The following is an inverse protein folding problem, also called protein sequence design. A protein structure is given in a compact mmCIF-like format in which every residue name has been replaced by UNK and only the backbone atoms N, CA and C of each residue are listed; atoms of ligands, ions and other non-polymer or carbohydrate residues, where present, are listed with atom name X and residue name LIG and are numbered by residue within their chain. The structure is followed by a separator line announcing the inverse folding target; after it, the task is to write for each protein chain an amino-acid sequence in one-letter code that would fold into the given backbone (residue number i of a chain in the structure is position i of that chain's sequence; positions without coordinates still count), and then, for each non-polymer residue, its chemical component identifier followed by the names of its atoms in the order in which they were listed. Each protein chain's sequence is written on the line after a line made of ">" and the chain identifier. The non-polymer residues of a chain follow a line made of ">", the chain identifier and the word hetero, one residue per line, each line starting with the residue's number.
data_IF_967209041399
#
_entry.id   IF_967209041399
#
_cell.length_a   1.000
_cell.length_b   1.000
_cell.length_c   1.000
_cell.angle_alpha   90.00
_cell.angle_beta   90.00
_cell.angle_gamma   90.00
#
_symmetry.space_group_name_H-M   'P 1'
#
loop_
_entity.id
_entity.type
_entity.pdbx_description
1 polymer ?
#
# COMPACT_ATOMS: atom_id res chain seq x y z
N UNK A 1 -7.12 15.50 -0.87
CA UNK A 1 -7.90 16.49 -0.66
C UNK A 1 -8.23 17.07 -2.08
N UNK A 2 -7.12 17.54 -2.84
CA UNK A 2 -7.33 18.36 -4.20
C UNK A 2 -7.71 17.31 -5.07
N UNK A 3 -7.58 15.90 -5.38
CA UNK A 3 -8.00 15.06 -6.22
C UNK A 3 -10.12 14.86 -6.25
N UNK A 4 -10.59 14.71 -5.25
CA UNK A 4 -11.87 14.95 -4.91
C UNK A 4 -12.37 16.11 -5.97
N UNK A 5 -11.99 17.47 -5.32
CA UNK A 5 -12.30 18.54 -5.90
C UNK A 5 -12.63 18.72 -7.45
N UNK A 6 -11.30 18.16 -8.06
CA UNK A 6 -10.71 18.05 -9.57
C UNK A 6 -11.60 17.22 -10.51
N UNK A 7 -12.08 16.37 -9.43
CA UNK A 7 -13.03 14.87 -10.42
C UNK A 7 -14.27 15.75 -10.12
N UNK A 8 -15.09 16.05 -9.22
CA UNK A 8 -15.90 16.93 -9.22
C UNK A 8 -15.68 17.99 -10.18
N UNK A 9 -14.87 18.85 -10.67
CA UNK A 9 -15.08 20.13 -11.43
C UNK A 9 -14.85 19.28 -12.74
N UNK A 10 -14.47 18.13 -13.30
CA UNK A 10 -14.04 17.32 -14.82
C UNK A 10 -15.76 16.60 -15.08
N UNK A 11 -16.42 16.38 -14.12
CA UNK A 11 -17.72 15.70 -14.19
C UNK A 11 -18.41 17.22 -14.75
N UNK A 12 -18.60 18.08 -14.30
CA UNK A 12 -19.19 19.69 -14.29
C UNK A 12 -18.83 20.10 -15.82
N UNK A 13 -17.75 19.95 -15.96
CA UNK A 13 -17.16 20.65 -17.39
C UNK A 13 -17.67 19.91 -18.30
N UNK A 14 -17.81 18.46 -17.89
CA UNK A 14 -18.56 17.38 -19.32
C UNK A 14 -19.59 17.60 -19.98
N UNK A 15 -20.42 17.71 -18.60
CA UNK A 15 -22.08 18.09 -18.74
C UNK A 15 -21.99 19.22 -19.36
N UNK A 16 -20.92 20.20 -19.31
CA UNK A 16 -21.21 21.54 -20.08
C UNK A 16 -20.72 21.47 -21.64
N UNK A 17 -19.83 20.04 -21.40
CA UNK A 17 -19.47 20.27 -23.51
C UNK A 17 -20.33 19.46 -23.92
N UNK A 18 -20.92 18.64 -23.23
CA UNK A 18 -22.01 17.68 -23.97
C UNK A 18 -23.37 18.72 -24.38
N UNK A 19 -24.03 19.46 -23.53
CA UNK A 19 -25.09 20.79 -24.07
C UNK A 19 -24.89 21.67 -24.98
N UNK A 20 -25.10 20.87 -26.27
CA UNK A 20 -25.15 21.60 -27.54
C UNK A 20 -25.93 23.33 -27.35
N UNK A 21 -26.92 23.61 -26.86
CA UNK A 21 -27.71 25.00 -26.70
C UNK A 21 -26.93 25.54 -25.99
N UNK A 22 -25.89 25.09 -24.99
CA UNK A 22 -24.71 25.92 -24.16
C UNK A 22 -23.74 26.88 -25.31
N UNK A 23 -23.07 25.44 -25.55
CA UNK A 23 -22.39 26.08 -27.29
C UNK A 23 -22.41 27.06 -27.88
N UNK A 24 -23.65 26.99 -28.34
CA UNK A 24 -24.64 27.69 -29.72
C UNK A 24 -24.75 29.19 -28.82
N UNK A 25 -25.23 29.62 -27.63
CA UNK A 25 -25.38 30.51 -26.94
C UNK A 25 -24.08 31.39 -26.45
N UNK A 26 -22.38 30.94 -26.25
CA UNK A 26 -21.28 31.38 -25.98
C UNK A 26 -20.63 31.20 -27.04
N UNK A 27 -20.05 31.47 -28.16
CA UNK A 27 -19.41 31.94 -29.09
C UNK A 27 -18.29 32.03 -28.88
N UNK A 28 -17.30 31.10 -28.82
CA UNK A 28 -15.83 30.82 -28.79
C UNK A 28 -15.30 30.68 -26.97
N UNK A 29 -16.55 30.21 -25.98
CA UNK A 29 -16.30 29.44 -25.07
C UNK A 29 -15.70 27.43 -24.78
N UNK A 30 -16.55 27.27 -25.44
CA UNK A 30 -15.75 25.61 -26.07
C UNK A 30 -14.99 25.04 -25.65
N UNK A 31 -14.19 26.12 -26.96
CA UNK A 31 -12.18 25.64 -27.03
C UNK A 31 -12.07 25.74 -25.19
N UNK A 32 -12.27 27.09 -24.70
CA UNK A 32 -11.71 27.03 -22.92
C UNK A 32 -12.20 25.79 -22.41
N UNK A 33 -12.84 25.60 -22.21
CA UNK A 33 -13.87 24.37 -21.33
C UNK A 33 -13.50 23.12 -21.56
N UNK A 34 -13.31 22.66 -22.96
CA UNK A 34 -12.44 21.62 -23.49
C UNK A 34 -10.87 21.26 -23.02
N UNK A 35 -10.41 22.62 -22.97
CA UNK A 35 -8.62 23.08 -22.67
C UNK A 35 -8.86 22.52 -20.98
N UNK A 36 -9.73 23.13 -20.34
CA UNK A 36 -9.74 23.06 -18.97
C UNK A 36 -9.70 21.48 -18.47
N UNK A 37 -11.09 21.08 -18.94
CA UNK A 37 -11.29 19.48 -18.72
C UNK A 37 -9.83 18.26 -19.01
N UNK A 38 -9.52 19.30 -20.19
CA UNK A 38 -8.28 17.74 -20.41
C UNK A 38 -7.37 18.00 -19.42
N UNK A 39 -7.27 19.64 -19.38
CA UNK A 39 -5.71 19.59 -18.08
C UNK A 39 -5.69 19.16 -17.05
N UNK A 40 -6.92 19.33 -16.41
CA UNK A 40 -7.64 18.59 -15.03
C UNK A 40 -7.84 17.37 -15.22
N UNK A 41 -8.27 16.70 -16.34
CA UNK A 41 -7.80 14.95 -16.28
C UNK A 41 -6.45 14.54 -16.77
N UNK A 42 -5.61 15.41 -16.91
CA UNK A 42 -3.97 15.37 -16.90
C UNK A 42 -3.37 15.23 -15.45
N UNK A 43 -3.75 16.09 -15.00
CA UNK A 43 -3.53 16.96 -13.41
C UNK A 43 -3.82 15.92 -12.37
N UNK A 44 -5.64 15.24 -12.65
CA UNK A 44 -5.86 14.55 -11.53
C UNK A 44 -5.35 12.78 -10.97
N UNK A 45 -4.74 11.88 -12.30
CA UNK A 45 -3.77 10.82 -12.59
C UNK A 45 -2.65 11.66 -10.91
N UNK A 46 -1.61 12.77 -11.40
CA UNK A 46 -1.07 13.03 -10.42
C UNK A 46 -1.06 13.63 -9.48
N UNK A 47 -2.10 14.54 -9.14
CA UNK A 47 -2.77 14.69 -7.58
C UNK A 47 -2.77 13.84 -6.48
N UNK A 48 -3.08 12.42 -7.41
CA UNK A 48 -3.36 11.26 -6.50
C UNK A 48 -1.96 10.27 -6.19
N UNK A 49 -0.96 11.13 -6.60
CA UNK A 49 0.41 10.30 -6.27
C UNK A 49 0.70 11.62 -5.19
N UNK A 50 0.13 12.86 -6.02
CA UNK A 50 1.13 13.91 -4.72
C UNK A 50 0.19 14.14 -3.51
N UNK A 51 -0.83 13.64 -3.19
CA UNK A 51 -1.26 13.49 -2.18
C UNK A 51 -0.65 12.62 -1.31
N UNK A 52 -0.25 11.61 -1.57
CA UNK A 52 0.59 10.49 -1.22
C UNK A 52 1.90 10.71 -0.54
N UNK A 53 2.34 12.17 -1.02
CA UNK A 53 4.07 12.77 -1.11
C UNK A 53 4.14 13.73 -0.49
N UNK A 54 2.82 14.34 -0.29
CA UNK A 54 3.44 16.21 -0.36
C UNK A 54 3.99 16.43 1.18
N UNK A 55 3.98 15.71 2.04
CA UNK A 55 4.94 15.90 3.06
C UNK A 55 6.42 15.64 3.73
N UNK A 56 6.78 15.54 2.32
CA UNK A 56 8.21 15.58 1.80
C UNK A 56 8.92 16.46 0.59
N UNK A 57 7.99 17.14 0.18
CA UNK A 57 8.53 18.14 -0.97
C UNK A 57 7.35 19.72 -1.03
N UNK A 58 8.62 20.14 -0.66
CA UNK A 58 7.57 21.91 -0.81
C UNK A 58 6.76 22.46 -1.77
N UNK A 59 7.98 22.17 -3.00
CA UNK A 59 7.52 22.44 -4.24
C UNK A 59 6.01 21.73 -4.76
N UNK A 60 6.38 20.44 -4.42
CA UNK A 60 5.15 19.72 -4.39
C UNK A 60 3.61 20.16 -3.64
N UNK A 61 3.90 20.32 -2.69
CA UNK A 61 2.93 20.90 -1.66
C UNK A 61 2.14 22.20 -2.09
N UNK A 62 3.09 23.33 -2.24
CA UNK A 62 2.81 24.84 -3.42
C UNK A 62 2.02 24.09 -4.66
N UNK A 63 2.37 23.53 -5.52
CA UNK A 63 2.15 23.07 -6.86
C UNK A 63 0.24 22.62 -6.84
N UNK A 64 0.13 21.60 -5.15
CA UNK A 64 -0.82 21.01 -5.47
C UNK A 64 -2.21 21.81 -4.45
N UNK A 65 -1.34 23.28 -4.00
CA UNK A 65 -2.27 24.26 -3.60
C UNK A 65 -2.49 25.18 -4.92
N UNK A 66 -1.76 24.91 -5.78
CA UNK A 66 -2.19 26.23 -6.79
C UNK A 66 -3.38 25.33 -7.71
N UNK A 67 -3.24 24.08 -7.88
CA UNK A 67 -4.08 23.13 -8.90
C UNK A 67 -5.52 23.51 -8.04
N UNK A 68 -5.38 23.28 -6.62
CA UNK A 68 -6.64 23.42 -5.60
C UNK A 68 -7.26 24.72 -5.94
N UNK A 69 -6.49 25.92 -5.91
CA UNK A 69 -7.01 26.97 -6.01
C UNK A 69 -7.69 27.34 -7.18
N UNK A 70 -6.74 26.95 -8.42
CA UNK A 70 -7.61 27.21 -9.63
C UNK A 70 -9.02 26.41 -9.88
N UNK A 71 -8.98 25.05 -9.40
CA UNK A 71 -10.00 24.30 -9.70
C UNK A 71 -11.53 25.13 -8.79
N UNK A 72 -11.45 25.71 -7.32
CA UNK A 72 -12.45 26.62 -7.09
C UNK A 72 -12.43 27.80 -7.70
N UNK A 73 -11.63 28.02 -7.77
CA UNK A 73 -12.45 29.48 -9.01
C UNK A 73 -12.87 28.99 -10.01
N UNK A 74 -12.46 27.88 -10.60
CA UNK A 74 -13.38 27.74 -11.75
C UNK A 74 -14.65 27.13 -11.79
N UNK A 75 -14.93 26.43 -10.50
CA UNK A 75 -16.12 25.76 -10.20
C UNK A 75 -16.81 27.34 -9.88
N UNK A 76 -16.46 28.48 -8.97
CA UNK A 76 -17.22 29.89 -8.56
C UNK A 76 -17.62 29.93 -10.09
N UNK A 77 -16.92 29.99 -11.04
CA UNK A 77 -17.32 30.92 -12.64
C UNK A 77 -18.40 29.62 -13.03
N UNK A 78 -18.36 28.61 -12.84
CA UNK A 78 -19.24 27.50 -13.37
C UNK A 78 -20.45 27.92 -12.81
N UNK A 79 -20.78 28.02 -11.02
CA UNK A 79 -21.26 28.36 -10.76
C UNK A 79 -22.36 29.73 -10.83
N UNK A 80 -21.75 30.63 -11.09
CA UNK A 80 -21.79 31.84 -11.85
C UNK A 80 -22.55 31.58 -13.25
N UNK A 81 -22.14 30.36 -14.35
CA UNK A 81 -22.66 30.51 -15.13
C UNK A 81 -24.14 29.75 -15.39
N UNK A 82 -24.21 28.64 -13.81
CA UNK A 82 -24.95 28.02 -13.96
C UNK A 82 -26.75 28.77 -13.47
N UNK A 83 -26.35 29.96 -12.25
CA UNK A 83 -27.25 30.59 -11.73
C UNK A 83 -27.85 31.55 -13.17
N UNK A 84 -27.12 31.92 -14.07
CA UNK A 84 -27.45 32.82 -15.09
C UNK A 84 -28.86 31.64 -16.46
N UNK A 85 -28.50 30.85 -16.25
CA UNK A 85 -29.49 29.52 -16.70
C UNK A 85 -30.81 29.83 -15.80
N UNK A 86 -30.80 29.74 -14.44
CA UNK A 86 -32.12 29.69 -14.18
C UNK A 86 -33.25 31.38 -14.54
N UNK A 87 -32.51 31.70 -14.66
CA UNK A 87 -33.40 33.30 -14.55
C UNK A 87 -34.17 33.47 -16.13
N UNK A 88 -33.94 32.22 -17.10
CA UNK A 88 -34.80 32.35 -18.31
C UNK A 88 -36.21 31.56 -17.94
N UNK A 89 -36.91 31.07 -17.49
CA UNK A 89 -37.60 30.42 -17.67
C UNK A 89 -39.09 31.22 -17.08
N UNK A 90 -38.76 32.45 -17.70
CA UNK A 90 -40.48 33.27 -17.13
C UNK A 90 -41.07 33.56 -18.72
N UNK A 91 -42.57 32.77 -18.82
CA UNK A 91 -43.75 32.46 -19.89
C UNK A 91 -44.10 34.38 -19.67
N UNK A 92 -44.34 34.45 -21.46
CA UNK A 92 -44.74 35.76 -21.90
C UNK A 92 -44.74 35.99 -23.04
N UNK A 93 -45.96 36.70 -23.48
CA UNK A 93 -46.28 36.62 -25.36
C UNK A 93 -46.54 37.78 -25.81
N UNK A 94 -44.97 38.93 -25.10
CA UNK A 94 -44.89 40.47 -25.78
C UNK A 94 -42.93 40.26 -25.90
N UNK A 95 -42.72 40.76 -26.54
CA UNK A 95 -43.14 40.81 -28.10
C UNK A 95 -41.87 41.97 -28.55
N UNK A 96 -40.63 41.41 -29.37
CA UNK A 96 -39.43 41.38 -30.01
C UNK A 96 -38.93 42.86 -29.72
N UNK A 97 -38.95 43.90 -28.78
CA UNK A 97 -37.96 45.12 -29.09
C UNK A 97 -37.32 44.74 -27.47
N UNK A 98 -37.79 44.23 -26.48
CA UNK A 98 -36.79 43.73 -25.62
C UNK A 98 -35.67 42.74 -25.67
N UNK A 99 -35.49 42.39 -26.68
CA UNK A 99 -34.89 41.28 -27.27
C UNK A 99 -33.26 41.83 -27.53
N UNK A 100 -33.28 42.51 -27.73
CA UNK A 100 -32.19 43.40 -28.49
C UNK A 100 -31.39 44.25 -26.94
N UNK A 101 -31.91 44.14 -25.69
CA UNK A 101 -31.55 44.91 -24.78
C UNK A 101 -30.97 43.96 -23.61
N UNK A 102 -31.51 42.40 -24.11
CA UNK A 102 -31.45 40.94 -23.18
C UNK A 102 -30.00 40.80 -23.48
N UNK A 103 -30.10 40.43 -25.03
CA UNK A 103 -29.00 40.17 -25.96
C UNK A 103 -27.55 41.06 -25.36
N UNK A 104 -27.44 42.03 -24.83
CA UNK A 104 -26.35 43.01 -25.00
C UNK A 104 -26.24 42.71 -23.18
N UNK A 105 -27.18 42.79 -22.36
CA UNK A 105 -26.61 41.85 -21.11
C UNK A 105 -26.14 40.76 -20.55
N UNK A 106 -27.10 39.85 -21.56
CA UNK A 106 -26.10 38.54 -21.54
C UNK A 106 -24.99 38.12 -22.47
N UNK A 107 -24.87 39.01 -23.58
CA UNK A 107 -23.11 39.04 -24.39
C UNK A 107 -22.73 40.03 -23.35
N UNK A 108 -22.86 40.27 -22.19
CA UNK A 108 -22.01 40.91 -21.40
C UNK A 108 -21.32 40.32 -20.32
N UNK A 109 -22.47 39.42 -20.05
CA UNK A 109 -21.78 38.13 -18.99
C UNK A 109 -21.52 36.75 -19.68
N UNK A 110 -21.65 37.26 -20.71
CA UNK A 110 -21.11 35.91 -21.81
C UNK A 110 -19.60 36.27 -22.21
N UNK A 111 -19.62 37.42 -22.52
CA UNK A 111 -18.03 38.12 -22.56
C UNK A 111 -17.50 38.17 -20.93
N UNK A 112 -18.02 38.47 -20.09
CA UNK A 112 -16.84 38.22 -18.67
C UNK A 112 -16.79 37.01 -18.61
N UNK A 113 -17.76 35.94 -18.67
CA UNK A 113 -17.43 34.66 -18.15
C UNK A 113 -16.48 34.07 -19.56
N UNK A 114 -16.67 34.07 -20.49
CA UNK A 114 -15.56 33.74 -21.81
C UNK A 114 -14.17 34.69 -21.01
N UNK A 115 -14.05 36.20 -20.75
CA UNK A 115 -12.40 36.64 -20.45
C UNK A 115 -12.01 35.99 -18.77
N UNK A 116 -12.88 35.44 -18.04
CA UNK A 116 -12.67 34.45 -17.05
C UNK A 116 -12.13 33.45 -17.09
N UNK A 117 -12.34 32.76 -17.74
CA UNK A 117 -12.29 31.28 -18.46
C UNK A 117 -10.68 31.44 -18.87
N UNK A 118 -10.65 32.47 -19.74
CA UNK A 118 -9.86 33.11 -20.52
C UNK A 118 -8.68 33.07 -19.61
N UNK A 119 -8.61 33.60 -18.32
CA UNK A 119 -7.65 33.93 -16.99
C UNK A 119 -7.28 33.18 -16.52
N UNK A 120 -8.34 31.74 -16.73
CA UNK A 120 -8.28 30.28 -15.79
C UNK A 120 -6.90 29.60 -16.66
N UNK A 121 -7.25 30.00 -17.80
CA UNK A 121 -6.35 29.14 -19.11
C UNK A 121 -4.96 29.72 -18.51
N UNK A 122 -4.94 30.98 -19.01
CA UNK A 122 -3.85 31.21 -18.81
C UNK A 122 -3.00 31.07 -17.55
N UNK A 123 -3.61 31.05 -16.34
CA UNK A 123 -3.19 30.47 -14.98
C UNK A 123 -2.49 29.20 -14.94
N UNK A 124 -3.65 28.51 -15.97
CA UNK A 124 -3.47 26.97 -15.90
C UNK A 124 -2.52 26.18 -16.61
N UNK A 125 -2.16 26.80 -18.18
CA UNK A 125 -1.07 26.50 -18.66
C UNK A 125 0.06 26.94 -18.01
N UNK A 126 0.66 27.77 -17.07
CA UNK A 126 1.87 27.96 -16.24
C UNK A 126 2.09 27.11 -15.08
N UNK A 127 0.78 26.84 -14.61
CA UNK A 127 0.71 25.36 -13.92
C UNK A 127 0.99 24.00 -14.35
N UNK A 128 0.83 23.89 -15.83
CA UNK A 128 1.05 22.90 -16.57
C UNK A 128 2.14 22.62 -17.01
N UNK A 129 2.79 24.09 -17.44
CA UNK A 129 4.51 23.86 -17.41
C UNK A 129 5.04 23.51 -16.44
N UNK A 130 4.77 24.10 -14.84
CA UNK A 130 5.35 23.61 -13.75
C UNK A 130 5.12 21.98 -13.34
N UNK A 131 4.12 21.60 -14.11
CA UNK A 131 3.49 20.07 -13.70
C UNK A 131 4.40 19.36 -14.79
N UNK A 132 5.05 19.66 -16.19
CA UNK A 132 5.83 18.96 -16.87
C UNK A 132 7.11 18.91 -16.49
N UNK A 133 7.67 19.88 -15.78
CA UNK A 133 8.90 20.04 -14.98
C UNK A 133 8.76 19.12 -13.48
N UNK A 134 8.04 19.12 -12.47
CA UNK A 134 8.17 18.30 -11.53
C UNK A 134 7.52 16.42 -12.14
N UNK A 135 7.17 16.33 -12.98
CA UNK A 135 6.40 15.15 -13.39
C UNK A 135 7.99 14.59 -14.37
N UNK A 136 8.85 15.53 -14.72
CA UNK A 136 10.17 14.96 -15.22
C UNK A 136 11.21 14.54 -13.96
N UNK A 137 11.16 15.86 -13.13
CA UNK A 137 11.81 15.56 -11.76
C UNK A 137 11.11 14.28 -11.49
N UNK A 138 10.60 13.67 -11.27
CA UNK A 138 9.42 12.46 -10.15
C UNK A 138 9.88 11.17 -11.28
N UNK A 139 9.86 11.34 -12.98
CA UNK A 139 10.28 10.16 -13.34
C UNK A 139 11.50 10.16 -13.57
N UNK A 140 12.75 11.20 -13.75
CA UNK A 140 14.15 10.78 -13.22
C UNK A 140 14.30 10.33 -11.75
N UNK A 141 13.22 10.88 -10.87
CA UNK A 141 13.55 9.84 -9.31
C UNK A 141 13.19 8.29 -9.44
N UNK A 142 12.03 8.14 -9.70
CA UNK A 142 12.06 6.85 -10.17
C UNK A 142 12.94 6.23 -11.63
N UNK A 143 13.73 6.90 -12.33
CA UNK A 143 14.78 6.11 -13.09
C UNK A 143 15.92 5.92 -12.42
N UNK A 144 16.32 7.22 -12.01
CA UNK A 144 17.71 6.75 -10.98
C UNK A 144 17.57 6.05 -9.93
N UNK A 145 16.38 5.65 -9.20
CA UNK A 145 16.41 4.90 -7.55
C UNK A 145 15.55 3.49 -8.48
N UNK A 146 16.51 2.35 -8.58
CA UNK A 146 16.46 1.26 -8.85
C UNK A 146 15.78 0.85 -7.01
N UNK A 147 15.86 1.92 -5.93
CA UNK A 147 15.41 2.13 -4.58
C UNK A 147 14.06 2.48 -4.26
N UNK A 148 13.26 2.06 -5.07
CA UNK A 148 12.08 2.29 -4.64
C UNK A 148 11.45 1.79 -3.34
N UNK A 149 12.59 2.46 -2.20
CA UNK A 149 12.51 1.80 -1.15
C UNK A 149 11.35 2.70 -0.23
N UNK A 150 10.37 2.02 -0.90
CA UNK A 150 9.11 2.00 0.21
C UNK A 150 9.90 1.05 1.49
N UNK A 151 10.69 1.57 2.48
CA UNK A 151 11.27 0.39 3.12
C UNK A 151 10.27 -0.90 2.78
N UNK A 152 10.86 -1.61 2.44
CA UNK A 152 10.14 -2.85 2.84
C UNK A 152 10.09 -3.22 4.00
N UNK A 153 9.33 -2.91 5.06
CA UNK A 153 8.70 -2.99 6.38
C UNK A 153 9.22 -4.51 6.68
N UNK A 154 9.31 -5.57 5.49
CA UNK A 154 9.67 -7.16 6.02
C UNK A 154 11.11 -6.64 6.47
N UNK A 155 11.53 -6.34 5.43
CA UNK A 155 13.03 -6.34 5.82
C UNK A 155 13.66 -5.48 7.53
N UNK A 156 12.80 -4.60 7.84
CA UNK A 156 13.01 -4.12 8.99
C UNK A 156 12.00 -5.68 9.98
N UNK A 157 11.05 -6.27 9.63
CA UNK A 157 10.83 -7.45 10.49
C UNK A 157 12.03 -8.30 10.64
N UNK A 158 12.88 -8.70 9.83
CA UNK A 158 13.90 -9.48 9.52
C UNK A 158 15.50 -9.12 10.65
N UNK A 159 14.99 -7.77 11.46
CA UNK A 159 16.09 -7.14 12.39
C UNK A 159 15.56 -6.42 13.21
N UNK A 160 14.66 -7.24 13.66
CA UNK A 160 13.84 -7.10 14.98
C UNK A 160 15.06 -7.65 16.03
N UNK A 161 14.58 -7.48 17.13
CA UNK A 161 15.56 -8.07 18.21
C UNK A 161 14.43 -8.49 19.17
N UNK A 162 14.40 -9.92 19.14
CA UNK A 162 13.97 -10.63 20.60
C UNK A 162 13.57 -10.07 21.97
N UNK A 163 14.18 -8.90 22.57
CA UNK A 163 13.59 -7.71 23.20
C UNK A 163 12.37 -7.11 22.97
N UNK A 164 12.58 -7.25 21.30
CA UNK A 164 11.56 -5.75 21.53
C UNK A 164 10.00 -6.47 20.46
N UNK A 165 10.09 -7.92 21.31
CA UNK A 165 8.60 -8.93 20.34
C UNK A 165 8.26 -9.14 21.77
N UNK A 166 6.35 -9.45 21.59
CA UNK A 166 5.13 -10.19 22.64
C UNK A 166 4.92 -11.29 21.95
N UNK A 167 4.53 -12.08 23.09
CA UNK A 167 3.52 -13.27 22.46
C UNK A 167 4.21 -14.20 21.68
N UNK A 168 5.24 -13.66 21.42
CA UNK A 168 6.24 -15.29 20.58
C UNK A 168 7.02 -16.33 21.21
N UNK A 169 6.63 -16.49 22.71
CA UNK A 169 7.70 -17.80 22.96
C UNK A 169 6.59 -19.02 22.48
N UNK A 170 5.73 -18.88 22.80
CA UNK A 170 4.88 -20.13 22.85
C UNK A 170 4.69 -20.71 21.56
N UNK A 171 4.75 -19.67 20.41
CA UNK A 171 4.55 -19.90 18.88
C UNK A 171 5.98 -20.15 18.72
N UNK A 172 6.83 -19.86 18.79
CA UNK A 172 8.53 -20.17 18.67
C UNK A 172 8.88 -21.63 19.49
N UNK A 173 8.60 -21.78 20.36
CA UNK A 173 8.65 -23.16 21.02
C UNK A 173 7.98 -24.57 20.20
N UNK A 174 6.57 -24.05 19.93
CA UNK A 174 5.65 -25.18 19.11
C UNK A 174 6.69 -25.65 17.72
N UNK A 175 6.85 -24.17 17.01
CA UNK A 175 7.87 -24.16 15.68
C UNK A 175 8.65 -24.97 15.68
N UNK A 176 9.86 -24.58 16.60
CA UNK A 176 11.20 -25.46 16.83
C UNK A 176 10.82 -26.51 17.02
N UNK A 177 10.21 -26.90 17.48
CA UNK A 177 9.72 -28.53 17.75
C UNK A 177 9.57 -29.25 16.92
N UNK A 178 8.16 -28.68 16.22
CA UNK A 178 7.82 -29.31 14.89
C UNK A 178 9.16 -29.08 13.64
N UNK A 179 9.72 -28.49 14.10
CA UNK A 179 11.43 -28.75 12.61
C UNK A 179 11.77 -29.55 13.44
N UNK A 180 12.26 -29.74 14.25
CA UNK A 180 13.52 -30.72 15.02
C UNK A 180 12.95 -32.13 14.54
N UNK A 181 11.58 -32.26 15.31
CA UNK A 181 10.92 -33.62 15.91
C UNK A 181 10.76 -34.10 14.85
N UNK A 182 10.04 -33.65 13.87
CA UNK A 182 9.35 -34.24 12.76
C UNK A 182 10.06 -35.57 11.84
N UNK A 183 9.20 -36.21 10.94
CA UNK A 183 9.82 -37.70 10.10
C UNK A 183 10.74 -37.56 9.61
N UNK A 184 11.42 -38.68 8.99
CA UNK A 184 12.29 -38.89 8.23
C UNK A 184 13.03 -37.89 6.70
N UNK A 185 11.16 -37.92 6.35
CA UNK A 185 10.93 -37.03 4.94
C UNK A 185 11.16 -35.82 5.33
N UNK A 186 10.86 -34.77 3.73
CA UNK A 186 10.90 -33.46 3.97
C UNK A 186 8.86 -33.23 4.45
N UNK A 187 9.23 -32.19 5.17
CA UNK A 187 7.88 -31.86 5.79
C UNK A 187 7.38 -30.27 5.71
N UNK A 188 6.58 -29.94 5.39
CA UNK A 188 6.32 -28.50 5.12
C UNK A 188 5.42 -27.82 6.55
N UNK A 189 5.73 -26.64 6.80
CA UNK A 189 5.20 -26.13 7.92
C UNK A 189 4.85 -24.96 7.24
N UNK A 190 3.27 -24.74 6.96
CA UNK A 190 2.78 -23.42 7.06
C UNK A 190 1.99 -22.35 7.97
N UNK A 191 2.49 -20.90 8.02
CA UNK A 191 2.41 -19.90 8.97
C UNK A 191 1.29 -19.48 8.23
N UNK A 192 0.05 -19.21 8.67
CA UNK A 192 -1.16 -18.72 7.92
C UNK A 192 -1.79 -17.48 8.95
N UNK A 193 -2.49 -16.78 7.90
CA UNK A 193 -3.53 -15.83 8.37
C UNK A 193 -3.12 -14.29 8.30
N UNK A 194 -4.06 -13.22 8.35
CA UNK A 194 -4.18 -12.08 7.79
C UNK A 194 -2.46 -11.04 7.76
N UNK A 195 -3.14 -10.24 7.03
CA UNK A 195 -1.42 -9.20 6.81
C UNK A 195 -1.09 -8.52 8.22
N UNK A 196 0.10 -8.21 8.63
CA UNK A 196 0.30 -7.32 10.05
C UNK A 196 0.02 -8.69 11.37
N UNK A 197 -0.18 -9.95 11.31
CA UNK A 197 0.26 -11.15 12.29
C UNK A 197 1.22 -11.18 12.72
N UNK A 198 2.38 -10.99 12.45
CA UNK A 198 3.59 -10.72 12.74
C UNK A 198 4.15 -12.26 11.65
N UNK A 199 3.62 -13.20 11.08
CA UNK A 199 4.31 -14.37 10.12
C UNK A 199 5.63 -14.23 9.96
N UNK A 200 6.29 -13.44 9.05
CA UNK A 200 7.34 -13.57 8.82
C UNK A 200 8.09 -12.99 10.19
N UNK A 201 7.88 -12.27 11.01
CA UNK A 201 8.46 -12.44 12.00
C UNK A 201 8.72 -13.17 13.56
N UNK A 202 7.67 -14.03 13.35
CA UNK A 202 7.75 -15.38 14.01
C UNK A 202 8.46 -16.29 12.89
N UNK A 203 8.50 -16.74 11.82
CA UNK A 203 9.19 -17.13 11.03
C UNK A 203 10.70 -17.08 11.20
N UNK A 204 11.12 -16.26 11.56
CA UNK A 204 12.60 -14.96 11.33
C UNK A 204 12.95 -15.87 12.55
N UNK A 205 12.22 -15.68 13.65
CA UNK A 205 12.61 -16.11 15.15
C UNK A 205 12.87 -17.01 15.43
N UNK A 206 12.16 -18.45 14.61
CA UNK A 206 12.47 -19.69 14.70
C UNK A 206 13.58 -20.13 13.50
N UNK A 207 13.47 -19.31 13.00
CA UNK A 207 15.07 -19.52 11.20
C UNK A 207 16.05 -18.95 12.21
N UNK A 208 16.09 -18.41 13.30
CA UNK A 208 17.37 -17.73 14.53
C UNK A 208 17.57 -18.30 15.29
N UNK A 209 16.97 -19.47 15.67
CA UNK A 209 17.02 -20.45 16.95
C UNK A 209 17.93 -20.91 16.82
N UNK A 210 19.06 -21.17 18.09
CA UNK A 210 20.45 -21.94 18.17
C UNK A 210 20.12 -23.07 17.84
N UNK A 211 19.22 -23.95 18.35
CA UNK A 211 18.79 -25.14 17.77
C UNK A 211 18.36 -25.54 16.68
N UNK A 212 17.67 -24.34 15.70
CA UNK A 212 17.44 -24.92 14.72
C UNK A 212 18.55 -24.12 13.46
N UNK A 213 19.40 -23.73 14.05
CA UNK A 213 20.67 -23.48 13.23
C UNK A 213 21.50 -24.26 13.14
N UNK A 214 21.80 -24.94 14.27
CA UNK A 214 22.62 -26.16 15.05
C UNK A 214 21.90 -27.53 14.18
N UNK A 215 21.19 -27.96 13.67
CA UNK A 215 20.00 -28.82 13.23
C UNK A 215 20.32 -28.65 11.87
N UNK A 216 20.08 -27.48 11.12
CA UNK A 216 19.75 -27.79 9.70
C UNK A 216 20.98 -26.68 9.44
N UNK A 217 22.21 -27.53 8.54
CA UNK A 217 23.44 -26.98 8.18
C UNK A 217 23.17 -26.21 6.66
N UNK A 218 22.26 -26.41 5.98
CA UNK A 218 22.13 -25.74 4.99
C UNK A 218 20.30 -24.86 4.92
N UNK A 219 20.71 -23.75 5.02
CA UNK A 219 19.83 -22.93 5.08
C UNK A 219 19.23 -21.59 4.32
N UNK A 220 18.25 -21.31 3.88
CA UNK A 220 18.42 -20.17 3.04
C UNK A 220 16.35 -19.58 2.85
N UNK A 221 16.56 -18.14 3.14
CA UNK A 221 15.16 -17.39 3.28
C UNK A 221 14.73 -16.81 2.06
N UNK A 222 14.04 -17.37 1.19
CA UNK A 222 13.64 -16.41 0.35
C UNK A 222 12.01 -15.86 0.29
N UNK A 223 12.12 -14.96 -0.21
CA UNK A 223 11.02 -13.53 -0.19
C UNK A 223 10.08 -13.79 -1.51
N UNK A 224 8.92 -13.99 -1.69
CA UNK A 224 7.92 -14.31 -2.60
C UNK A 224 7.29 -13.24 -2.99
N UNK A 225 7.55 -12.23 -3.56
CA UNK A 225 6.71 -11.06 -4.13
C UNK A 225 5.42 -11.00 -4.95
N UNK A 226 4.96 -10.75 -4.86
CA UNK A 226 3.77 -10.86 -6.31
C UNK A 226 4.08 -11.07 -7.41
N UNK A 227 4.49 -9.97 -7.63
CA UNK A 227 5.24 -9.82 -8.78
C UNK A 227 6.22 -10.31 -9.29
N UNK A 228 6.92 -11.03 -8.39
CA UNK A 228 8.17 -11.80 -8.73
C UNK A 228 8.06 -12.81 -9.90
N UNK A 229 9.16 -12.97 -10.71
CA UNK A 229 9.13 -13.86 -12.11
C UNK A 229 9.74 -15.00 -11.38
N UNK A 230 9.59 -15.99 -11.69
CA UNK A 230 9.68 -17.44 -11.27
C UNK A 230 11.18 -17.68 -11.22
N UNK A 231 11.34 -17.44 -12.15
CA UNK A 231 13.06 -16.94 -12.84
C UNK A 231 14.09 -16.41 -11.82
N UNK A 232 13.59 -15.30 -11.29
CA UNK A 232 13.96 -14.78 -10.28
C UNK A 232 14.42 -15.45 -8.84
N UNK A 233 13.33 -15.24 -8.89
CA UNK A 233 13.16 -16.43 -6.99
C UNK A 233 14.24 -17.64 -7.39
N UNK A 234 13.63 -18.46 -8.33
CA UNK A 234 14.72 -19.69 -8.12
C UNK A 234 16.27 -19.51 -8.84
N UNK A 235 16.76 -17.87 -8.75
CA UNK A 235 18.15 -17.70 -8.85
C UNK A 235 18.14 -16.96 -7.68
N UNK A 236 17.36 -16.29 -7.05
CA UNK A 236 17.99 -16.07 -5.39
C UNK A 236 18.09 -17.06 -4.93
N UNK A 237 16.98 -18.77 -4.60
CA UNK A 237 17.33 -19.57 -4.19
C UNK A 237 19.19 -20.23 -4.36
N UNK A 238 19.28 -19.80 -5.51
CA UNK A 238 20.56 -21.02 -5.70
C UNK A 238 21.45 -19.45 -5.55
N UNK A 239 21.51 -18.43 -5.59
CA UNK A 239 22.31 -17.79 -5.39
C UNK A 239 22.84 -17.65 -3.52
N UNK A 240 21.30 -17.94 -2.33
CA UNK A 240 21.41 -18.29 -1.48
C UNK A 240 22.06 -19.79 -0.86
N UNK A 241 22.05 -20.42 -1.65
CA UNK A 241 21.83 -21.93 -1.36
C UNK A 241 23.81 -21.98 -1.70
N UNK A 242 24.91 -21.34 -2.63
CA UNK A 242 25.61 -21.32 -2.96
C UNK A 242 26.28 -20.42 -1.66
N UNK A 243 26.03 -19.02 -0.79
CA UNK A 243 26.25 -18.62 0.16
C UNK A 243 26.43 -19.82 1.43
N UNK A 244 25.22 -20.64 1.65
CA UNK A 244 25.14 -20.90 3.00
C UNK A 244 25.87 -22.23 2.73
N UNK A 245 26.20 -23.08 1.24
CA UNK A 245 27.45 -24.03 1.04
C UNK A 245 29.34 -23.50 1.08
N UNK A 246 29.09 -22.18 1.47
CA UNK A 246 30.42 -21.31 1.21
C UNK A 246 31.14 -21.81 0.03
N UNK A 247 30.52 -21.70 -0.90
CA UNK A 247 30.57 -21.71 -2.48
C UNK A 247 30.62 -20.50 -3.16
N UNK A 248 31.25 -20.48 -4.17
CA UNK A 248 31.46 -18.76 -5.12
C UNK A 248 29.52 -19.18 -5.72
N UNK A 249 29.27 -18.45 -5.97
CA UNK A 249 27.89 -18.38 -7.28
C UNK A 249 28.96 -18.51 -8.25
N UNK A 250 28.37 -19.22 -9.53
CA UNK A 250 28.94 -19.47 -11.14
C UNK A 250 28.34 -18.33 -11.42
N UNK A 251 28.95 -17.46 -12.26
CA UNK A 251 27.99 -15.90 -13.10
C UNK A 251 27.49 -16.50 -14.17
N UNK A 252 27.27 -18.14 -14.60
CA UNK A 252 26.52 -18.99 -15.28
C UNK A 252 25.02 -18.90 -14.97
N UNK A 253 24.58 -19.03 -13.06
CA UNK A 253 23.68 -18.72 -12.86
C UNK A 253 22.32 -17.33 -13.66
N UNK A 254 23.22 -16.03 -13.70
CA UNK A 254 22.12 -15.48 -14.58
C UNK A 254 21.81 -15.72 -16.26
N UNK A 255 22.77 -16.67 -16.69
CA UNK A 255 22.05 -16.98 -18.16
C UNK A 255 21.32 -18.51 -17.76
N UNK A 256 20.78 -19.04 -16.87
CA UNK A 256 19.98 -20.49 -16.55
C UNK A 256 18.74 -20.14 -17.14
N UNK A 257 18.20 -21.10 -17.54
CA UNK A 257 16.79 -21.61 -17.29
C UNK A 257 16.07 -21.50 -16.09
N UNK A 258 14.93 -21.81 -16.65
CA UNK A 258 14.04 -22.24 -15.01
C UNK A 258 14.46 -24.02 -14.79
N UNK A 259 14.64 -24.77 -15.64
CA UNK A 259 14.85 -25.90 -15.19
C UNK A 259 16.17 -26.39 -15.10
N UNK A 260 17.22 -25.78 -15.76
CA UNK A 260 18.78 -25.43 -14.74
C UNK A 260 18.71 -25.01 -13.63
N UNK A 261 17.97 -23.85 -13.16
CA UNK A 261 18.17 -23.32 -11.93
C UNK A 261 17.82 -24.73 -11.03
N UNK A 262 16.15 -25.46 -11.62
CA UNK A 262 15.52 -26.69 -10.45
C UNK A 262 16.46 -27.56 -10.40
N UNK A 263 17.19 -28.19 -11.77
CA UNK A 263 18.10 -29.23 -10.90
C UNK A 263 19.68 -28.74 -9.96
N UNK A 264 20.04 -27.19 -10.48
CA UNK A 264 21.14 -26.85 -9.34
C UNK A 264 20.86 -26.64 -8.17
N UNK A 265 19.53 -26.57 -7.65
CA UNK A 265 19.18 -26.48 -6.46
C UNK A 265 19.24 -27.84 -5.87
N UNK A 266 18.20 -28.85 -6.48
CA UNK A 266 18.21 -30.57 -6.13
C UNK A 266 19.21 -30.98 -6.11
N UNK A 267 21.03 -29.91 -7.11
CA UNK A 267 21.60 -31.12 -6.04
C UNK A 267 23.11 -30.67 -5.40
N UNK A 268 22.44 -29.04 -5.22
CA UNK A 268 22.88 -28.24 -3.50
C UNK A 268 22.16 -29.16 -2.60
N UNK A 269 21.22 -29.72 -2.24
CA UNK A 269 20.24 -30.15 -1.66
C UNK A 269 20.31 -31.53 -1.49
N UNK A 270 20.30 -32.28 -2.29
CA UNK A 270 20.23 -33.85 -2.41
C UNK A 270 20.47 -34.25 -1.42
N UNK A 271 21.71 -34.24 -0.67
CA UNK A 271 22.82 -35.09 0.21
C UNK A 271 22.71 -34.41 1.68
N UNK A 272 21.90 -33.35 1.88
CA UNK A 272 21.95 -32.70 2.89
C UNK A 272 20.44 -32.30 3.42
N UNK A 273 20.69 -32.50 4.97
CA UNK A 273 19.47 -31.97 5.40
C UNK A 273 19.17 -30.45 5.59
N UNK A 274 17.88 -29.50 4.77
CA UNK A 274 17.70 -28.26 4.51
C UNK A 274 16.56 -27.49 5.52
N UNK A 275 16.83 -26.74 5.47
CA UNK A 275 15.63 -25.63 5.78
C UNK A 275 15.32 -24.60 4.86
N UNK A 276 14.47 -24.41 4.02
CA UNK A 276 13.81 -23.15 3.40
C UNK A 276 13.12 -23.25 4.11
N UNK A 277 13.23 -21.35 3.86
CA UNK A 277 11.72 -20.51 4.40
C UNK A 277 11.13 -19.70 3.19
N UNK A 278 9.98 -20.02 2.76
CA UNK A 278 9.52 -19.37 1.65
C UNK A 278 8.49 -18.22 2.14
N UNK A 279 8.84 -17.05 2.61
CA UNK A 279 8.36 -16.03 2.70
C UNK A 279 7.16 -14.98 1.65
N UNK A 280 6.20 -14.83 2.40
CA UNK A 280 4.43 -14.54 1.51
C UNK A 280 4.14 -14.89 0.33
N UNK A 281 4.32 -16.55 0.02
CA UNK A 281 3.67 -16.84 -0.40
C UNK A 281 2.28 -16.65 -0.89
N UNK A 282 1.99 -15.92 -2.03
CA UNK A 282 0.81 -15.25 -2.89
C UNK A 282 -0.28 -16.34 -3.19
N UNK A 283 0.22 -17.01 -3.84
CA UNK A 283 -1.02 -18.02 -4.43
C UNK A 283 0.18 -19.73 -5.09
N UNK A 284 -0.54 -20.64 -5.34
CA UNK A 284 0.04 -21.84 -5.16
C UNK A 284 0.88 -21.96 -6.58
N UNK A 285 0.72 -21.28 -7.58
CA UNK A 285 1.72 -21.21 -9.09
C UNK A 285 3.01 -21.06 -8.55
N UNK A 286 3.25 -20.36 -6.97
CA UNK A 286 4.50 -19.69 -6.82
C UNK A 286 5.09 -21.20 -5.91
N UNK A 287 4.22 -21.81 -5.36
CA UNK A 287 4.40 -23.00 -4.81
C UNK A 287 4.85 -24.07 -5.63
N UNK A 288 3.83 -24.07 -6.32
CA UNK A 288 4.24 -25.20 -7.71
C UNK A 288 5.55 -25.25 -8.26
N UNK A 289 6.23 -23.84 -8.79
CA UNK A 289 7.25 -23.50 -9.16
C UNK A 289 8.21 -24.24 -8.57
N UNK A 290 8.36 -24.11 -7.60
CA UNK A 290 9.18 -24.32 -6.20
C UNK A 290 9.10 -25.78 -5.85
N UNK A 291 8.49 -26.24 -5.59
CA UNK A 291 8.33 -27.99 -4.63
C UNK A 291 9.00 -28.67 -5.57
N UNK A 292 9.39 -28.32 -7.03
CA UNK A 292 9.32 -29.67 -7.85
C UNK A 292 11.51 -29.44 -7.61
N UNK A 293 11.83 -27.98 -7.48
CA UNK A 293 13.13 -28.04 -7.39
C UNK A 293 13.67 -28.33 -5.89
N UNK A 294 12.99 -28.61 -5.02
CA UNK A 294 13.32 -28.60 -3.41
C UNK A 294 13.41 -30.38 -3.39
N UNK A 295 14.27 -31.46 -3.22
CA UNK A 295 14.16 -32.77 -3.00
C UNK A 295 13.48 -33.24 -1.86
N UNK A 296 12.61 -34.58 -1.77
CA UNK A 296 12.26 -35.10 -0.77
C UNK A 296 13.45 -35.68 -0.66
N UNK A 297 14.05 -35.81 0.45
CA UNK A 297 14.97 -37.21 0.67
C UNK A 297 15.01 -37.59 2.48
N UNK A 298 15.10 -38.72 2.57
CA UNK A 298 15.35 -39.29 3.89
C UNK A 298 15.79 -38.52 5.08
N UNK A 299 16.02 -37.28 4.90
CA UNK A 299 17.34 -36.29 5.90
C UNK A 299 16.51 -35.29 6.37
N UNK A 300 15.12 -35.31 6.94
CA UNK A 300 14.32 -35.01 7.91
C UNK A 300 14.21 -33.34 7.50
N UNK A 301 14.09 -32.98 5.69
CA UNK A 301 14.50 -31.52 5.34
C UNK A 301 13.05 -30.67 5.45
N UNK A 302 12.76 -29.41 5.72
CA UNK A 302 12.21 -29.05 6.43
C UNK A 302 11.77 -27.47 5.26
N UNK A 303 10.40 -27.30 5.01
CA UNK A 303 10.01 -25.97 4.19
C UNK A 303 9.38 -25.15 5.32
N UNK A 304 9.25 -23.61 5.35
CA UNK A 304 8.59 -22.73 6.18
C UNK A 304 8.10 -22.59 5.15
N UNK A 305 6.91 -22.03 5.20
CA UNK A 305 6.25 -20.95 4.65
C UNK A 305 5.47 -19.91 5.51
N UNK A 306 5.52 -18.84 4.52
CA UNK A 306 4.41 -17.73 5.62
C UNK A 306 3.30 -17.36 4.12
N UNK A 307 2.15 -17.52 4.36
CA UNK A 307 1.24 -16.94 3.39
C UNK A 307 -0.01 -16.70 4.30
N UNK A 308 -1.02 -15.47 3.24
CA UNK A 308 -2.29 -15.07 3.58
C UNK A 308 -3.48 -15.75 3.21
N UNK A 309 -2.74 -17.01 2.06
CA UNK A 309 -3.97 -17.27 1.35
C UNK A 309 -4.14 -18.77 2.17
N UNK A 310 -5.43 -19.23 2.97
CA UNK A 310 -5.74 -20.29 3.03
C UNK A 310 -5.79 -21.68 2.19
N UNK A 311 -6.04 -21.38 1.18
CA UNK A 311 -6.18 -22.25 0.18
C UNK A 311 -4.05 -22.84 -0.18
N UNK A 312 -3.35 -22.17 0.00
CA UNK A 312 -2.03 -22.51 0.19
C UNK A 312 -1.25 -22.93 0.83
N UNK A 313 -2.08 -22.59 2.46
CA UNK A 313 -1.58 -23.45 3.48
C UNK A 313 -2.71 -24.70 3.70
N UNK A 314 -3.53 -25.44 2.94
CA UNK A 314 -4.35 -26.30 3.19
C UNK A 314 -3.86 -27.17 2.06
N UNK A 315 -3.80 -26.56 0.70
CA UNK A 315 -2.98 -27.17 -0.11
C UNK A 315 -1.94 -28.26 0.43
N UNK A 316 -1.01 -27.64 0.89
CA UNK A 316 0.57 -28.05 1.50
C UNK A 316 -0.01 -29.10 2.28
N UNK A 317 -0.97 -29.32 3.24
CA UNK A 317 -1.00 -30.03 4.22
C UNK A 317 -1.95 -31.64 3.30
N UNK A 318 -2.58 -31.04 1.72
CA UNK A 318 -3.22 -32.07 1.72
C UNK A 318 -3.04 -33.21 0.83
N UNK A 319 -1.07 -32.64 0.40
CA UNK A 319 -0.47 -33.54 -0.62
C UNK A 319 0.63 -34.06 0.15
N UNK A 320 1.52 -33.23 1.31
CA UNK A 320 2.82 -33.78 1.92
C UNK A 320 2.41 -34.40 2.87
N UNK A 321 1.83 -35.77 2.67
CA UNK A 321 1.58 -36.63 4.34
C UNK A 321 2.62 -36.12 5.51
N UNK A 322 1.99 -35.73 6.32
CA UNK A 322 2.83 -34.75 7.65
C UNK A 322 3.13 -33.26 7.30
N UNK A 323 2.48 -32.87 6.62
CA UNK A 323 2.96 -31.15 6.30
C UNK A 323 1.67 -30.22 7.56
N UNK A 324 2.06 -29.16 8.43
CA UNK A 324 1.86 -29.13 9.69
C UNK A 324 1.30 -27.43 8.56
N UNK A 325 -0.15 -27.34 9.65
CA UNK A 325 -0.23 -25.61 9.73
C UNK A 325 -0.17 -24.96 10.78
N UNK A 326 0.29 -23.75 11.04
CA UNK A 326 -0.22 -22.78 12.17
C UNK A 326 -0.65 -21.77 11.64
N UNK A 327 -2.01 -21.28 12.33
CA UNK A 327 -2.57 -20.70 12.25
C UNK A 327 -2.67 -19.63 12.96
N UNK A 328 -1.77 -18.30 12.55
CA UNK A 328 -1.44 -16.89 13.41
C UNK A 328 -3.38 -16.40 13.89
N UNK A 329 -3.07 -16.14 15.37
CA UNK A 329 -4.39 -15.44 15.86
C UNK A 329 -3.63 -13.91 16.04
N UNK A 330 -4.53 -13.05 16.31
CA UNK A 330 -4.71 -11.60 17.17
C UNK A 330 -3.96 -11.78 18.15
N UNK A 331 -3.12 -10.69 18.76
CA UNK A 331 -2.56 -10.55 19.93
C UNK A 331 -3.73 -10.68 20.66
N UNK A 332 -3.49 -11.17 21.84
CA UNK A 332 -4.61 -10.66 23.32
C UNK A 332 -4.23 -9.48 23.85
N UNK A 333 -5.80 -9.18 24.54
CA UNK A 333 -5.76 -7.94 24.89
C UNK A 333 -4.90 -7.49 25.84
N UNK A 334 -3.97 -8.65 26.70
CA UNK A 334 -3.06 -8.23 27.55
C UNK A 334 -1.64 -8.13 26.79
N UNK A 335 -1.29 -8.94 25.94
CA UNK A 335 -0.33 -9.05 24.69
C UNK A 335 -0.38 -7.59 23.45
N UNK A 336 -1.16 -7.95 23.70
CA UNK A 336 -1.67 -5.90 23.04
C UNK A 336 -1.01 -4.60 23.47
N UNK A 337 -1.80 -4.83 24.84
CA UNK A 337 -1.64 -3.54 25.82
C UNK A 337 0.15 -3.87 26.02
N UNK A 338 0.31 -4.47 26.32
CA UNK A 338 2.03 -4.48 26.94
C UNK A 338 2.77 -4.52 25.71
N UNK A 339 2.66 -4.59 24.09
CA UNK A 339 3.11 -3.69 22.81
C UNK A 339 2.93 -2.72 22.75
N UNK A 340 1.85 -2.51 22.73
CA UNK A 340 1.26 -0.74 22.75
C UNK A 340 1.82 0.35 23.83
N UNK A 341 2.11 -0.34 25.11
CA UNK A 341 3.01 0.00 26.15
C UNK A 341 4.55 0.17 25.85
N UNK A 342 5.02 -0.80 25.48
CA UNK A 342 6.50 -0.70 25.18
C UNK A 342 6.67 0.40 24.08
N UNK A 343 6.05 0.20 22.71
CA UNK A 343 6.14 1.14 21.44
C UNK A 343 5.79 2.45 22.03
N UNK A 344 4.44 2.70 22.61
CA UNK A 344 4.34 4.54 22.78
C UNK A 344 4.85 4.75 23.81
N UNK A 345 5.11 4.05 25.22
CA UNK A 345 5.60 4.47 26.37
C UNK A 345 7.03 4.59 26.71
N UNK A 346 7.93 3.88 25.40
CA UNK A 346 8.89 3.23 25.92
C UNK A 346 9.48 2.28 26.94
N UNK A 347 8.29 1.58 27.36
CA UNK A 347 8.09 0.63 28.01
C UNK A 347 8.04 1.18 29.90
N UNK A 348 7.89 1.98 29.73
CA UNK A 348 7.45 2.97 31.03
C UNK A 348 5.16 2.72 30.87
N UNK A 349 4.86 2.94 32.55
CA UNK A 349 3.02 2.57 32.00
C UNK A 349 2.66 4.03 31.45
N UNK A 350 1.45 3.32 30.94
CA UNK A 350 0.58 4.28 30.69
C UNK A 350 -0.05 5.51 32.07
N UNK A 351 0.08 6.63 31.53
CA UNK A 351 -0.46 7.61 32.42
C UNK A 351 -1.66 7.28 32.79
N UNK A 352 -2.71 7.41 33.86
CA UNK A 352 -3.85 7.08 33.92
C UNK A 352 -4.99 7.69 33.48
N UNK A 353 -5.15 9.09 33.32
CA UNK A 353 -5.75 9.97 32.27
C UNK A 353 -5.92 9.65 30.88
N UNK A 354 -4.12 8.65 30.74
CA UNK A 354 -4.71 8.35 29.18
C UNK A 354 -5.47 6.64 28.67
N UNK A 355 -5.17 6.44 29.99
CA UNK A 355 -5.68 4.47 29.75
C UNK A 355 -6.66 4.41 29.27
N UNK A 356 -7.99 5.33 29.35
CA UNK A 356 -9.33 4.84 28.95
C UNK A 356 -9.19 4.93 26.88
N UNK A 357 -8.74 6.14 26.17
CA UNK A 357 -8.45 6.33 24.88
C UNK A 357 -7.68 5.83 24.79
N UNK A 358 -5.98 5.35 25.43
CA UNK A 358 -5.57 4.06 25.05
C UNK A 358 -6.25 2.73 24.42
N UNK A 359 -6.49 2.29 25.30
CA UNK A 359 -7.62 1.17 25.70
C UNK A 359 -8.81 0.91 24.43
N UNK A 360 -8.91 2.51 23.92
CA UNK A 360 -10.61 2.46 22.49
C UNK A 360 -9.36 2.47 21.52
N UNK A 361 -8.24 2.93 21.78
CA UNK A 361 -7.40 2.98 20.07
C UNK A 361 -6.84 1.71 19.70
N UNK A 362 -6.58 0.95 21.40
CA UNK A 362 -6.02 -0.82 21.29
C UNK A 362 -7.28 -1.77 20.72
N UNK A 363 -8.55 -1.50 21.11
CA UNK A 363 -9.82 -2.18 20.58
C UNK A 363 -9.93 -1.93 18.99
N UNK A 364 -9.94 -0.83 18.41
CA UNK A 364 -9.64 -0.42 16.74
C UNK A 364 -8.86 -1.15 15.96
N UNK A 365 -7.22 -1.69 17.21
CA UNK A 365 -5.99 -2.23 16.25
C UNK A 365 -6.62 -3.52 15.91
N UNK A 366 -7.86 -4.46 16.87
CA UNK A 366 -8.29 -5.52 16.86
C UNK A 366 -7.09 -6.78 17.22
N UNK A 367 -6.00 -6.51 17.88
CA UNK A 367 -4.58 -7.33 17.87
C UNK A 367 -3.92 -6.97 16.82
N UNK A 368 -3.67 -6.39 16.01
CA UNK A 368 -3.04 -6.86 14.86
C UNK A 368 -1.33 -5.76 15.07
N UNK A 369 -0.33 -7.11 15.29
CA UNK A 369 1.02 -6.26 15.75
C UNK A 369 1.72 -5.13 15.21
N UNK A 370 1.00 -5.36 13.86
CA UNK A 370 1.79 -4.15 12.90
C UNK A 370 0.98 -2.88 13.35
N UNK A 371 -1.36 -3.07 13.15
CA UNK A 371 -1.49 -2.15 13.29
C UNK A 371 -1.39 -1.35 15.04
N UNK A 372 -0.97 -2.04 15.93
CA UNK A 372 -0.06 -1.45 17.00
C UNK A 372 0.72 -0.91 17.23
N UNK A 373 2.08 -1.15 16.40
CA UNK A 373 3.13 -0.51 16.09
C UNK A 373 2.82 0.89 15.33
N UNK A 374 1.92 0.95 14.38
CA UNK A 374 2.04 1.89 13.46
C UNK A 374 1.41 3.27 14.66
N UNK A 375 0.38 2.95 14.96
CA UNK A 375 -0.74 3.89 15.79
C UNK A 375 0.23 4.30 17.29
N UNK A 376 1.12 3.41 17.73
CA UNK A 376 2.27 3.75 19.27
C UNK A 376 3.17 4.76 18.54
N UNK A 377 3.57 4.22 16.98
CA UNK A 377 4.62 5.17 16.82
C UNK A 377 4.03 6.84 16.40
N UNK A 378 2.84 6.67 16.05
CA UNK A 378 1.77 8.17 16.20
C UNK A 378 1.77 8.91 17.34
N UNK A 379 1.38 7.88 18.09
CA UNK A 379 1.25 9.02 19.99
C UNK A 379 2.27 8.92 20.88
N UNK A 380 3.65 8.42 20.43
CA UNK A 380 4.70 8.57 21.20
C UNK A 380 5.22 10.06 20.40
N UNK A 381 4.72 10.73 19.46
CA UNK A 381 4.98 12.03 18.94
C UNK A 381 4.15 12.86 19.77
N UNK A 382 3.12 12.62 20.18
CA UNK A 382 2.58 13.56 21.26
C UNK A 382 2.49 13.42 22.43
N UNK A 383 2.34 15.14 23.23
CA UNK A 383 2.18 15.13 24.56
C UNK A 383 1.33 14.28 25.25
N UNK A 384 1.91 14.16 26.45
CA UNK A 384 1.32 13.00 27.59
C UNK A 384 0.51 13.93 28.09
N UNK A 385 0.33 15.68 28.03
CA UNK A 385 -0.38 16.24 28.97
C UNK A 385 -1.54 16.76 28.02
N UNK A 386 -1.77 16.41 26.92
CA UNK A 386 -2.57 16.91 25.86
C UNK A 386 -3.48 15.93 25.54
N UNK A 387 -4.58 16.00 26.32
CA UNK A 387 -5.43 14.67 26.38
C UNK A 387 -6.61 14.61 24.71
N UNK A 388 -6.52 16.01 24.34
CA UNK A 388 -7.00 16.41 23.53
C UNK A 388 -6.25 15.91 22.02
N UNK A 389 -5.21 15.72 21.78
CA UNK A 389 -4.24 15.33 20.38
C UNK A 389 -4.93 13.53 20.70
N UNK A 390 -4.49 13.13 21.92
CA UNK A 390 -4.70 11.41 21.75
C UNK A 390 -6.37 11.50 21.52
N UNK A 391 -7.26 12.08 21.94
CA UNK A 391 -8.66 11.87 21.23
C UNK A 391 -8.91 12.04 20.00
N UNK A 392 -8.32 13.27 19.39
CA UNK A 392 -8.22 13.51 17.48
C UNK A 392 -7.37 11.98 17.21
N UNK A 393 -6.57 12.13 17.41
CA UNK A 393 -5.84 10.53 17.15
C UNK A 393 -6.93 9.05 17.06
N UNK A 394 -7.64 9.24 18.42
CA UNK A 394 -8.55 8.05 18.17
C UNK A 394 -9.89 8.82 17.34
N UNK A 395 -10.63 9.82 16.93
CA UNK A 395 -11.67 9.48 16.41
C UNK A 395 -11.20 9.81 15.14
N UNK A 396 -10.02 10.17 14.33
CA UNK A 396 -9.63 10.11 13.16
C UNK A 396 -9.60 8.78 12.58
N UNK A 397 -9.01 7.19 13.71
CA UNK A 397 -8.73 6.39 13.38
C UNK A 397 -9.95 5.82 13.16
N UNK A 398 -11.47 6.04 13.50
CA UNK A 398 -12.53 5.67 13.84
C UNK A 398 -13.06 6.55 12.14
N UNK A 399 -12.95 7.60 11.62
CA UNK A 399 -13.35 8.01 10.61
C UNK A 399 -12.76 7.56 9.53
N UNK A 400 -12.02 7.59 9.28
CA UNK A 400 -10.51 6.00 8.76
C UNK A 400 -10.76 5.29 8.10
N UNK A 401 -10.89 3.97 9.20
CA UNK A 401 -11.86 2.96 9.20
C UNK A 401 -13.11 2.68 8.60
N UNK A 402 -14.19 3.68 8.86
CA UNK A 402 -15.50 3.66 8.52
C UNK A 402 -15.67 4.53 6.93
N UNK A 403 -14.93 4.91 6.63
CA UNK A 403 -14.90 5.84 5.24
C UNK A 403 -13.64 5.35 4.28
N UNK A 404 -13.21 4.23 5.36
CA UNK A 404 -11.93 3.98 3.65
C UNK A 404 -12.31 2.34 3.27
N UNK A 405 -13.67 2.04 2.11
CA UNK A 405 -14.14 1.01 1.89
C UNK A 405 -12.46 -0.37 1.44
N UNK A 406 -11.93 0.19 1.37
CA UNK A 406 -10.23 -0.44 0.81
C UNK A 406 -9.67 -1.00 2.12
N UNK A 407 -9.92 -0.86 3.26
CA UNK A 407 -9.72 -0.77 4.51
C UNK A 407 -10.41 -1.73 4.92
N UNK A 408 -11.73 -1.91 4.77
CA UNK A 408 -12.86 -3.02 4.68
C UNK A 408 -12.35 -4.41 4.12
N UNK A 409 -11.77 -4.07 2.71
CA UNK A 409 -11.00 -5.40 2.53
C UNK A 409 -9.70 -6.21 2.89
N UNK A 410 -9.44 -5.69 3.78
CA UNK A 410 -8.08 -5.77 4.73
C UNK A 410 -8.48 -6.82 5.98
N UNK A 411 -10.02 -6.50 6.06
CA UNK A 411 -10.74 -7.00 7.14
C UNK A 411 -11.16 -8.71 6.48
N UNK A 412 -11.01 -8.88 5.43
CA UNK A 412 -11.64 -10.08 4.62
C UNK A 412 -10.63 -11.06 3.73
N UNK A 413 -9.74 -10.57 4.06
CA UNK A 413 -8.23 -11.61 3.38
C UNK A 413 -7.16 -12.11 4.66
#
# INVERSE_FOLDING_TARGET
>A
MAECSVNFLIEKLSLLVDNEVIIILFRGVREQVVYLRLEYERMRAFLRIADALQDGDEELSVWVRQVTDIAQDTEDILDEFSLLQDHDQAHGFYGSLLKLACCVKNAKASYRIASALKGINSRMKIISQVHKHLRHKFIQAKQGSDSNTWHDCRCDALLLDESDLVGIDKPKKILVEWLIKGGPGREVVSLAGMGGMGKTTLAKQVYDDAGVKKHFKIRAWITVSESCKIQDLLKDMVQQLYKATRRRVPQAVESMNNNQLKRTIKELLQRSRYLIVLDDVWNLDKWHAVKYALPSNSFRSRVVLTTRNADVAAFTSGIESNSKIHNLEPLPLAESWELFCRKTFKGNACPPHLEEICRNILRKCEGLPLAIVAISGVLATKSKWRIDEWDMVSRSLGAEIEGNDKLKYLKKL
#
